data_IF_230848055952
#
_entry.id   IF_230848055952
#
_cell.length_a   1.000
_cell.length_b   1.000
_cell.length_c   1.000
_cell.angle_alpha   90.00
_cell.angle_beta   90.00
_cell.angle_gamma   90.00
#
_symmetry.space_group_name_H-M   'P 1'
#
loop_
_entity.id
_entity.type
_entity.pdbx_description
1 polymer ?
#
# COMPACT_ATOMS: atom_id res chain seq x y z
N UNK A 1 48.65 -0.39 -23.38
CA UNK A 1 47.56 -0.27 -22.51
C UNK A 1 47.07 1.66 -22.57
N UNK A 2 46.16 1.93 -22.92
CA UNK A 2 45.65 3.47 -23.15
C UNK A 2 44.23 3.01 -22.96
N UNK A 3 43.53 2.81 -21.43
CA UNK A 3 42.77 2.73 -20.98
C UNK A 3 42.54 4.33 -19.93
N UNK A 4 42.61 5.18 -20.46
CA UNK A 4 42.94 7.22 -19.46
C UNK A 4 41.69 7.32 -20.25
N UNK A 5 40.49 7.27 -18.98
CA UNK A 5 39.10 8.31 -19.04
C UNK A 5 38.09 7.87 -19.18
N UNK A 6 37.11 6.67 -19.23
CA UNK A 6 35.63 6.33 -19.36
C UNK A 6 35.09 6.89 -18.44
N UNK A 7 35.64 7.56 -17.00
CA UNK A 7 35.15 8.91 -16.54
C UNK A 7 34.77 10.39 -17.87
N UNK A 8 35.51 10.57 -18.43
CA UNK A 8 35.25 12.10 -19.23
C UNK A 8 33.95 11.44 -20.28
N UNK A 9 33.24 10.71 -20.47
CA UNK A 9 32.19 10.50 -21.96
C UNK A 9 30.51 9.98 -20.81
N UNK A 10 30.43 10.51 -19.58
CA UNK A 10 29.72 10.02 -18.85
C UNK A 10 28.76 11.12 -18.73
N UNK A 11 28.06 11.36 -20.15
CA UNK A 11 26.86 12.48 -20.10
C UNK A 11 25.14 11.86 -20.00
N UNK A 12 24.76 12.51 -19.61
CA UNK A 12 23.43 12.29 -19.40
C UNK A 12 22.79 11.60 -19.91
N UNK A 13 22.59 11.85 -22.12
CA UNK A 13 22.11 10.93 -22.84
C UNK A 13 22.58 9.72 -23.05
N UNK A 14 24.18 9.09 -23.07
CA UNK A 14 24.45 8.37 -23.00
C UNK A 14 24.03 7.55 -22.15
N UNK A 15 24.14 7.37 -21.02
CA UNK A 15 23.77 6.95 -19.84
C UNK A 15 22.25 6.85 -19.27
N UNK A 16 21.60 7.77 -20.14
CA UNK A 16 19.98 7.43 -20.25
C UNK A 16 19.85 6.23 -21.23
N UNK A 17 20.16 6.40 -22.41
CA UNK A 17 20.46 5.58 -23.80
C UNK A 17 20.80 4.06 -23.04
N UNK A 18 21.71 4.22 -22.48
CA UNK A 18 22.44 3.15 -21.92
C UNK A 18 21.52 1.94 -20.97
N UNK A 19 20.86 2.83 -20.20
CA UNK A 19 19.73 2.54 -18.82
C UNK A 19 18.69 1.88 -19.70
N UNK A 20 17.83 2.75 -20.78
CA UNK A 20 16.71 2.04 -21.46
C UNK A 20 17.08 0.85 -22.34
N UNK A 21 18.33 0.77 -23.01
CA UNK A 21 18.52 -0.87 -23.25
C UNK A 21 18.67 -1.54 -22.36
N UNK A 22 19.13 -1.21 -21.12
CA UNK A 22 19.68 -2.56 -20.09
C UNK A 22 17.98 -2.97 -18.92
N UNK A 23 17.23 -1.94 -19.37
CA UNK A 23 15.51 -2.25 -18.72
C UNK A 23 15.38 -3.87 -18.47
N UNK A 24 15.63 -4.46 -19.30
CA UNK A 24 14.88 -5.56 -19.40
C UNK A 24 16.18 -6.97 -19.31
N UNK A 25 17.50 -6.60 -19.88
CA UNK A 25 18.70 -7.46 -19.55
C UNK A 25 19.55 -7.09 -18.28
N UNK A 26 19.09 -6.00 -17.35
CA UNK A 26 19.81 -5.80 -16.12
C UNK A 26 19.38 -4.56 -15.46
N UNK A 27 18.22 -4.42 -15.06
CA UNK A 27 17.32 -3.65 -14.54
C UNK A 27 17.79 -2.83 -13.75
N UNK A 28 18.67 -3.60 -12.46
CA UNK A 28 19.10 -3.06 -11.41
C UNK A 28 20.44 -1.89 -11.98
N UNK A 29 21.56 -2.22 -12.62
CA UNK A 29 22.07 -1.58 -13.20
C UNK A 29 21.27 -0.33 -14.10
N UNK A 30 20.04 -0.84 -14.91
CA UNK A 30 19.30 0.50 -15.51
C UNK A 30 18.67 1.59 -14.78
N UNK A 31 18.68 1.25 -13.26
CA UNK A 31 18.44 2.43 -12.16
C UNK A 31 19.66 2.68 -12.00
N UNK A 32 20.41 2.57 -11.29
CA UNK A 32 21.52 2.98 -11.43
C UNK A 32 22.16 4.28 -12.50
N UNK A 33 22.37 3.95 -13.43
CA UNK A 33 22.57 4.56 -14.76
C UNK A 33 21.31 5.54 -14.62
N UNK A 34 20.07 6.01 -14.71
CA UNK A 34 18.81 6.67 -14.71
C UNK A 34 19.00 7.38 -13.49
N UNK A 35 19.50 7.08 -12.16
CA UNK A 35 19.93 8.02 -10.90
C UNK A 35 21.16 8.87 -11.47
N UNK A 36 22.09 8.31 -12.29
CA UNK A 36 23.17 8.92 -12.48
C UNK A 36 22.82 9.87 -13.41
N UNK A 37 22.47 10.00 -14.25
CA UNK A 37 21.55 10.43 -15.39
C UNK A 37 20.85 11.35 -14.99
N UNK A 38 20.00 11.34 -14.41
CA UNK A 38 19.03 12.76 -13.86
C UNK A 38 20.08 13.29 -12.84
N UNK A 39 21.22 12.90 -11.99
CA UNK A 39 21.94 13.70 -11.09
C UNK A 39 22.65 15.12 -12.23
N UNK A 40 23.48 14.45 -13.21
CA UNK A 40 24.09 14.98 -14.37
C UNK A 40 23.38 16.13 -14.96
N UNK A 41 22.10 15.87 -15.78
CA UNK A 41 21.14 16.60 -16.52
C UNK A 41 20.48 18.03 -15.11
N UNK A 42 20.51 17.36 -13.92
CA UNK A 42 20.58 18.83 -12.93
C UNK A 42 21.40 19.54 -12.76
N UNK A 43 22.27 19.52 -13.66
CA UNK A 43 24.10 19.96 -13.25
C UNK A 43 24.49 21.00 -14.52
N UNK A 44 23.02 20.91 -15.47
CA UNK A 44 23.23 21.87 -16.71
C UNK A 44 24.01 21.34 -17.96
N UNK A 45 24.23 19.75 -18.37
CA UNK A 45 24.01 19.05 -19.14
C UNK A 45 23.51 19.49 -20.73
N UNK A 46 23.97 20.17 -21.44
CA UNK A 46 23.40 19.85 -23.02
C UNK A 46 23.39 18.69 -24.00
N UNK A 47 22.65 18.35 -23.85
CA UNK A 47 22.32 16.93 -24.79
C UNK A 47 21.14 16.02 -24.61
N UNK A 48 20.70 16.09 -23.69
CA UNK A 48 18.91 15.05 -23.52
C UNK A 48 17.93 16.50 -22.93
N UNK A 49 16.78 16.32 -24.14
CA UNK A 49 15.93 16.92 -24.01
C UNK A 49 14.96 16.38 -22.90
N UNK A 50 15.66 15.98 -21.78
CA UNK A 50 14.60 15.57 -20.68
C UNK A 50 14.97 16.25 -19.46
N UNK A 51 13.69 16.57 -19.02
CA UNK A 51 13.49 17.35 -17.45
C UNK A 51 14.36 16.01 -16.53
N UNK A 52 15.03 16.62 -15.67
CA UNK A 52 15.98 15.65 -14.59
C UNK A 52 15.01 15.11 -13.95
N UNK A 53 13.85 15.04 -13.19
CA UNK A 53 12.87 14.60 -12.48
C UNK A 53 12.34 13.67 -13.23
N UNK A 54 11.81 14.02 -14.42
CA UNK A 54 11.68 12.62 -15.41
C UNK A 54 12.22 11.30 -15.37
N UNK A 55 13.62 11.85 -15.58
CA UNK A 55 14.30 10.93 -15.61
C UNK A 55 14.96 10.09 -14.00
N UNK A 56 14.51 10.89 -13.18
CA UNK A 56 14.20 10.30 -11.37
C UNK A 56 13.67 9.27 -11.55
N UNK A 57 12.17 9.54 -11.78
CA UNK A 57 10.99 9.01 -11.91
C UNK A 57 10.60 7.88 -12.28
N UNK A 58 11.31 7.87 -14.03
CA UNK A 58 11.57 6.44 -14.27
C UNK A 58 12.70 5.14 -13.96
N UNK A 59 13.63 5.86 -13.09
CA UNK A 59 14.27 5.34 -11.81
C UNK A 59 13.69 4.42 -10.72
N UNK A 60 13.31 5.81 -10.03
CA UNK A 60 11.99 4.83 -8.97
C UNK A 60 11.08 4.51 -9.43
N UNK A 61 10.40 4.61 -10.27
CA UNK A 61 9.46 3.46 -11.08
C UNK A 61 9.64 2.27 -11.30
N UNK A 62 11.38 2.00 -11.97
CA UNK A 62 11.96 0.88 -12.54
C UNK A 62 12.13 -0.09 -11.01
N UNK A 63 12.63 1.01 -9.97
CA UNK A 63 13.16 0.49 -8.83
C UNK A 63 12.31 -0.14 -8.40
N UNK A 64 11.06 0.67 -8.21
CA UNK A 64 9.69 -0.05 -7.38
C UNK A 64 9.42 -1.23 -8.07
N UNK A 65 9.68 -1.16 -9.52
CA UNK A 65 9.00 -2.84 -10.06
C UNK A 65 9.88 -3.90 -9.72
N UNK A 66 11.46 -3.54 -9.58
CA UNK A 66 12.36 -4.41 -9.38
C UNK A 66 11.91 -5.15 -8.08
N UNK A 67 11.72 -4.05 -7.24
CA UNK A 67 11.41 -4.20 -5.63
C UNK A 67 10.31 -5.35 -5.09
N UNK A 68 8.71 -5.05 -6.31
CA UNK A 68 7.82 -5.37 -5.96
C UNK A 68 7.86 -7.14 -6.28
N UNK A 69 9.11 -7.21 -7.82
CA UNK A 69 8.87 -8.58 -8.45
C UNK A 69 9.21 -9.61 -7.38
N UNK A 70 10.37 -9.41 -5.93
CA UNK A 70 10.97 -10.25 -5.26
C UNK A 70 10.20 -10.47 -3.58
N UNK A 71 9.40 -10.38 -3.92
CA UNK A 71 8.50 -10.24 -2.25
C UNK A 71 9.05 -11.42 -1.48
N UNK A 72 9.34 -11.39 -0.55
CA UNK A 72 10.07 -11.87 0.43
C UNK A 72 9.10 -12.91 0.83
N UNK A 73 9.39 -14.00 1.50
CA UNK A 73 9.05 -15.15 1.92
C UNK A 73 9.47 -15.57 3.32
N UNK A 74 9.74 -14.16 3.56
CA UNK A 74 10.32 -13.86 5.06
C UNK A 74 11.32 -13.89 5.46
N UNK A 75 12.37 -13.75 4.64
CA UNK A 75 14.31 -13.92 4.80
C UNK A 75 14.45 -12.73 4.13
N UNK A 76 14.19 -11.54 4.32
CA UNK A 76 14.47 -10.22 4.51
C UNK A 76 14.93 -9.89 2.82
N UNK A 77 14.00 -8.30 2.73
CA UNK A 77 13.75 -7.82 1.57
C UNK A 77 14.95 -7.15 0.94
N UNK A 78 16.58 -7.59 1.06
CA UNK A 78 17.48 -7.12 1.28
C UNK A 78 18.32 -6.23 -0.22
N UNK A 79 17.78 -7.54 -1.12
CA UNK A 79 18.33 -7.44 -2.34
C UNK A 79 18.42 -6.10 -3.01
N UNK A 80 17.29 -5.77 -3.35
CA UNK A 80 16.89 -4.12 -4.18
C UNK A 80 16.64 -2.93 -3.30
N UNK A 81 16.54 -3.07 -2.04
CA UNK A 81 16.02 -2.00 -1.18
C UNK A 81 16.88 -0.91 -1.15
N UNK A 82 18.24 -0.89 -1.20
CA UNK A 82 19.76 -0.05 -1.61
C UNK A 82 19.41 0.55 -2.72
N UNK A 83 18.90 0.08 -3.95
CA UNK A 83 18.70 0.04 -5.20
C UNK A 83 17.24 1.67 -5.48
N UNK A 84 16.01 0.97 -4.57
CA UNK A 84 15.07 1.06 -4.71
C UNK A 84 14.91 2.71 -3.32
N UNK A 85 15.63 2.42 -2.37
CA UNK A 85 15.76 3.41 -1.40
C UNK A 85 16.65 4.83 -2.28
N UNK A 86 17.58 4.86 -3.38
CA UNK A 86 18.76 5.33 -3.79
C UNK A 86 18.36 6.17 -4.78
N UNK A 87 17.33 4.93 -5.41
CA UNK A 87 16.57 5.74 -6.31
C UNK A 87 15.22 6.58 -6.15
N UNK A 88 14.20 6.63 -4.81
CA UNK A 88 13.29 7.17 -4.50
C UNK A 88 14.24 9.09 -3.85
N UNK A 89 15.04 8.41 -3.00
CA UNK A 89 15.94 9.93 -2.25
C UNK A 89 16.21 10.53 -3.81
N UNK A 90 16.71 9.71 -4.77
CA UNK A 90 17.10 10.69 -5.82
C UNK A 90 15.80 11.59 -6.25
N UNK A 91 14.55 11.23 -6.55
CA UNK A 91 13.55 11.06 -7.24
C UNK A 91 12.92 11.83 -6.20
N UNK A 92 12.98 12.16 -4.75
CA UNK A 92 12.45 12.84 -4.03
C UNK A 92 12.99 14.39 -3.75
N UNK A 93 14.40 14.15 -3.85
CA UNK A 93 15.25 15.39 -3.63
C UNK A 93 15.10 16.51 -5.35
N UNK A 94 15.16 15.72 -6.77
CA UNK A 94 15.50 16.40 -8.07
C UNK A 94 13.55 16.88 -7.84
N UNK A 95 12.86 16.39 -7.69
CA UNK A 95 11.33 16.19 -8.32
C UNK A 95 10.55 17.55 -7.10
N UNK A 96 11.52 17.55 -5.83
CA UNK A 96 11.01 18.49 -4.67
C UNK A 96 9.41 18.85 -4.88
N UNK A 97 8.64 19.13 -4.75
CA UNK A 97 7.20 19.45 -4.63
C UNK A 97 6.57 18.77 -5.82
N UNK A 98 7.15 18.55 -7.26
CA UNK A 98 6.47 17.79 -7.79
C UNK A 98 6.40 16.20 -7.97
N UNK A 99 6.39 15.57 -6.64
CA UNK A 99 6.21 14.18 -6.61
C UNK A 99 5.47 14.04 -6.49
N UNK A 100 5.11 12.98 -7.84
CA UNK A 100 4.09 12.04 -8.03
C UNK A 100 3.40 11.47 -6.37
N UNK A 101 2.52 12.14 -6.80
CA UNK A 101 1.48 11.39 -4.71
C UNK A 101 1.68 9.39 -4.89
N UNK A 102 1.28 9.18 -5.70
CA UNK A 102 1.63 7.68 -5.98
C UNK A 102 2.88 7.26 -5.65
N UNK A 103 3.88 7.64 -6.15
CA UNK A 103 5.35 7.46 -5.71
C UNK A 103 5.50 7.84 -4.72
N UNK A 104 5.63 8.78 -4.41
CA UNK A 104 5.39 9.05 -3.04
C UNK A 104 4.74 8.36 -1.78
N UNK A 105 3.46 7.44 -2.26
CA UNK A 105 2.89 6.55 -1.13
C UNK A 105 3.67 5.46 -1.47
N UNK A 106 4.21 4.67 -2.71
CA UNK A 106 5.07 3.74 -2.90
C UNK A 106 6.43 3.83 -1.95
N UNK A 107 6.61 4.91 -2.06
CA UNK A 107 8.14 5.22 -1.59
C UNK A 107 8.23 4.73 -0.10
N UNK A 108 7.05 5.46 0.62
CA UNK A 108 6.98 4.90 2.15
C UNK A 108 6.80 3.28 1.98
N UNK A 109 5.98 2.67 1.45
CA UNK A 109 6.12 0.89 1.62
C UNK A 109 7.16 0.67 1.36
N UNK A 110 8.39 0.91 0.33
CA UNK A 110 9.95 0.65 0.41
C UNK A 110 10.72 1.09 1.70
N UNK A 111 10.20 1.81 2.19
CA UNK A 111 10.74 2.74 3.70
C UNK A 111 10.58 1.81 4.60
N UNK A 112 9.26 1.47 4.71
CA UNK A 112 9.04 0.40 6.09
C UNK A 112 9.65 -1.45 5.86
N UNK A 113 9.52 -1.26 4.31
CA UNK A 113 9.39 -3.19 4.27
C UNK A 113 11.63 -2.92 3.90
N UNK A 114 12.08 -2.05 3.79
CA UNK A 114 13.39 -1.77 4.21
C UNK A 114 14.06 -1.38 5.68
N UNK A 115 12.95 -1.74 6.31
CA UNK A 115 13.38 -1.32 7.54
C UNK A 115 13.49 -0.42 7.73
N UNK A 116 13.11 0.79 7.33
CA UNK A 116 13.24 2.51 7.29
C UNK A 116 11.96 3.08 8.05
N UNK A 117 11.23 2.08 9.31
CA UNK A 117 9.70 2.31 9.65
C UNK A 117 9.88 4.06 10.16
N UNK A 118 10.40 4.65 11.04
CA UNK A 118 10.18 5.91 11.33
C UNK A 118 10.33 7.08 10.12
N UNK A 119 10.78 6.69 8.85
CA UNK A 119 10.80 7.66 8.14
C UNK A 119 9.65 7.43 7.43
N UNK A 120 9.05 6.10 6.92
CA UNK A 120 8.06 5.82 6.18
C UNK A 120 6.83 6.09 6.81
N UNK A 121 6.73 6.27 8.40
CA UNK A 121 5.93 6.90 9.20
C UNK A 121 5.69 8.40 8.88
N UNK A 122 6.90 8.81 9.22
CA UNK A 122 6.52 10.35 8.60
C UNK A 122 6.29 10.82 7.41
N UNK A 123 6.81 9.95 5.88
CA UNK A 123 5.96 10.07 4.79
C UNK A 123 4.48 9.97 4.74
N UNK A 124 4.68 8.64 5.25
CA UNK A 124 2.87 7.97 5.45
C UNK A 124 1.96 9.73 5.55
N UNK A 125 2.63 10.22 7.47
CA UNK A 125 1.57 11.30 8.37
C UNK A 125 1.56 12.10 6.98
N UNK A 126 2.80 12.92 6.26
CA UNK A 126 2.54 13.56 5.17
C UNK A 126 1.48 13.71 4.13
N UNK A 127 1.45 12.23 3.90
CA UNK A 127 0.23 11.61 2.46
C UNK A 127 -0.94 12.29 3.34
N UNK A 128 -1.15 11.75 4.89
CA UNK A 128 -2.51 11.54 5.06
C UNK A 128 -3.21 12.70 5.70
N UNK A 129 -2.12 13.81 6.28
CA UNK A 129 -2.34 15.37 6.76
C UNK A 129 -3.11 16.57 5.39
N UNK A 130 -2.94 15.59 4.26
CA UNK A 130 -3.56 16.45 2.84
C UNK A 130 -4.47 16.89 3.00
N UNK A 131 -5.19 17.90 2.71
CA UNK A 131 -6.72 18.14 2.35
C UNK A 131 -7.20 16.95 1.51
N UNK A 132 -6.86 16.84 0.53
CA UNK A 132 -7.24 16.25 -0.60
C UNK A 132 -6.26 15.44 -1.04
N UNK A 133 -7.17 14.25 -2.12
CA UNK A 133 -5.14 13.15 -2.28
C UNK A 133 -6.44 11.64 -2.54
N UNK A 134 -5.84 11.11 -3.54
CA UNK A 134 -6.16 9.42 -3.64
C UNK A 134 -5.64 8.86 -2.81
N UNK A 135 -4.60 8.73 -2.41
CA UNK A 135 -3.32 8.19 -1.23
C UNK A 135 -3.43 8.67 0.41
N UNK A 136 -3.93 9.86 0.30
CA UNK A 136 -4.41 10.35 2.20
C UNK A 136 -5.22 9.08 2.72
N UNK A 137 -6.23 8.87 1.79
CA UNK A 137 -7.26 7.58 2.43
C UNK A 137 -6.71 6.04 3.05
N UNK A 138 -5.57 5.79 2.39
CA UNK A 138 -4.64 4.81 2.32
C UNK A 138 -3.60 4.87 3.33
N UNK A 139 -3.22 6.02 3.05
CA UNK A 139 -2.40 6.27 4.11
C UNK A 139 -2.54 6.73 5.50
N UNK A 140 -3.58 7.44 5.95
CA UNK A 140 -4.37 7.30 6.97
C UNK A 140 -5.04 5.65 8.00
N UNK A 141 -4.86 5.16 6.61
CA UNK A 141 -5.51 3.34 7.01
C UNK A 141 -4.36 2.63 7.50
N UNK A 142 -3.23 2.58 6.59
CA UNK A 142 -2.07 2.17 7.10
C UNK A 142 -0.75 2.63 8.55
N UNK A 143 -1.50 3.69 8.75
CA UNK A 143 -0.54 4.76 9.99
C UNK A 143 -1.81 3.78 11.16
N UNK A 144 -2.80 3.95 10.93
CA UNK A 144 -3.68 3.11 11.82
C UNK A 144 -3.18 1.57 11.91
N UNK A 145 -2.74 1.10 11.34
CA UNK A 145 -2.95 -0.54 11.19
C UNK A 145 -0.98 -0.39 11.66
N UNK A 146 -0.48 -0.01 11.34
CA UNK A 146 0.78 0.12 12.00
C UNK A 146 1.32 0.33 13.57
N UNK A 147 -0.09 1.32 14.08
CA UNK A 147 -0.23 1.40 15.35
C UNK A 147 -0.48 0.28 16.03
N UNK A 148 -1.66 -0.48 15.22
CA UNK A 148 -2.28 -1.91 16.24
C UNK A 148 -1.29 -2.95 16.03
N UNK A 149 -0.10 -3.21 14.77
CA UNK A 149 0.92 -3.89 15.16
C UNK A 149 1.93 -4.13 16.11
N UNK A 150 2.31 -2.58 16.38
CA UNK A 150 3.21 -1.87 17.41
C UNK A 150 2.12 -2.33 18.91
N UNK A 151 1.16 -1.68 18.85
CA UNK A 151 0.81 -1.91 20.20
C UNK A 151 -0.03 -3.55 20.67
N UNK A 152 0.19 -4.39 19.75
CA UNK A 152 -0.52 -5.97 20.13
C UNK A 152 -0.32 -6.31 22.35
N UNK A 153 -0.03 -5.45 22.62
CA UNK A 153 0.44 -6.12 24.29
C UNK A 153 -0.24 -5.09 25.15
N UNK A 154 -0.84 -4.26 24.66
CA UNK A 154 -1.47 -3.10 25.55
C UNK A 154 -3.23 -2.98 25.17
N UNK A 155 -3.95 -3.53 26.12
CA UNK A 155 -5.40 -3.78 26.15
C UNK A 155 -5.83 -2.09 25.29
N UNK A 156 -5.47 -1.14 26.53
CA UNK A 156 -6.00 0.17 26.42
C UNK A 156 -5.86 1.09 25.08
N UNK A 157 -4.67 0.47 24.36
CA UNK A 157 -4.34 1.03 23.33
C UNK A 157 -4.80 0.52 22.18
N UNK A 158 -5.71 -0.72 22.83
CA UNK A 158 -6.30 -1.51 21.29
C UNK A 158 -7.56 -1.33 21.31
N UNK A 159 -7.94 -0.58 22.09
CA UNK A 159 -9.49 0.06 22.30
C UNK A 159 -9.71 1.58 21.48
N UNK A 160 -8.77 2.18 21.96
CA UNK A 160 -8.21 3.30 21.22
C UNK A 160 -8.10 3.44 19.81
N UNK A 161 -7.24 2.54 19.29
CA UNK A 161 -6.91 2.17 17.90
C UNK A 161 -8.46 2.03 17.28
N UNK A 162 -9.14 0.68 18.05
CA UNK A 162 -10.85 0.41 17.30
C UNK A 162 -11.09 2.11 17.20
N UNK A 163 -11.33 2.63 18.20
CA UNK A 163 -12.06 3.54 17.73
C UNK A 163 -12.01 4.80 16.95
N UNK A 164 -10.42 5.04 16.41
CA UNK A 164 -10.12 5.49 15.46
C UNK A 164 -10.17 4.67 14.22
N UNK A 165 -9.86 3.28 13.94
CA UNK A 165 -10.74 2.98 13.25
C UNK A 165 -12.19 3.06 12.24
N UNK A 166 -13.21 3.32 13.68
CA UNK A 166 -14.59 3.30 13.66
C UNK A 166 -14.85 4.03 12.72
N UNK A 167 -14.08 5.55 13.73
CA UNK A 167 -14.24 6.63 13.11
C UNK A 167 -13.45 7.15 11.56
N UNK A 168 -12.23 6.49 11.22
CA UNK A 168 -11.97 6.52 9.74
C UNK A 168 -13.15 5.43 8.84
N UNK A 169 -13.71 4.09 8.94
CA UNK A 169 -14.65 3.71 8.35
C UNK A 169 -16.53 4.73 8.69
N UNK A 170 -16.43 5.42 9.11
CA UNK A 170 -17.47 6.33 9.14
C UNK A 170 -17.46 7.71 8.54
N UNK A 171 -16.17 7.95 8.68
CA UNK A 171 -15.83 8.94 7.62
C UNK A 171 -15.31 9.10 6.35
N UNK A 172 -14.69 7.57 5.57
CA UNK A 172 -14.77 7.31 4.80
C UNK A 172 -16.07 7.06 3.78
N UNK A 173 -16.39 8.27 2.41
CA UNK A 173 -17.52 8.20 1.50
C UNK A 173 -17.24 7.59 0.63
N UNK A 174 -17.66 5.94 0.74
CA UNK A 174 -17.70 4.94 0.01
C UNK A 174 -17.97 5.21 -1.45
N UNK A 175 -18.26 6.28 -1.95
CA UNK A 175 -18.51 6.86 -3.19
C UNK A 175 -18.25 6.72 -4.74
N UNK A 176 -16.76 6.10 -4.77
CA UNK A 176 -16.04 5.71 -5.56
C UNK A 176 -15.49 4.00 -5.07
N UNK A 177 -15.16 3.38 -5.92
CA UNK A 177 -14.54 2.16 -6.29
C UNK A 177 -13.42 2.22 -5.15
N UNK A 178 -12.40 2.82 -5.58
CA UNK A 178 -11.22 2.77 -4.61
C UNK A 178 -11.32 3.43 -3.19
N UNK A 179 -12.38 4.12 -2.81
CA UNK A 179 -12.68 4.72 -1.61
C UNK A 179 -13.35 3.35 -1.00
N UNK A 180 -14.38 2.95 -1.63
CA UNK A 180 -14.94 1.91 -1.28
C UNK A 180 -14.58 0.44 -0.99
N UNK A 181 -13.14 0.01 -1.74
CA UNK A 181 -12.11 -1.05 -1.17
C UNK A 181 -11.06 -0.79 0.38
N UNK A 182 -10.88 0.49 -0.01
CA UNK A 182 -10.61 0.77 1.42
C UNK A 182 -11.39 0.68 2.52
N UNK A 183 -12.64 1.24 2.33
CA UNK A 183 -13.78 1.48 3.15
C UNK A 183 -13.79 -0.31 4.01
N UNK A 184 -14.38 -1.25 2.81
CA UNK A 184 -14.00 -2.24 2.83
C UNK A 184 -13.01 -3.30 4.17
N UNK A 185 -11.46 -2.73 3.49
CA UNK A 185 -10.77 -3.07 4.31
C UNK A 185 -10.68 -2.94 5.08
N UNK A 186 -11.08 -1.33 6.02
CA UNK A 186 -10.56 -1.30 7.28
C UNK A 186 -11.99 -1.62 7.73
N UNK A 187 -13.23 -2.29 7.11
CA UNK A 187 -14.19 -2.94 8.06
C UNK A 187 -14.09 -4.39 8.42
N UNK A 188 -13.23 -5.18 7.51
CA UNK A 188 -12.81 -6.40 7.49
C UNK A 188 -11.70 -6.34 8.69
N UNK A 189 -11.28 -5.52 8.92
CA UNK A 189 -10.10 -5.76 9.89
C UNK A 189 -10.68 -5.13 11.22
N UNK A 190 -11.58 -4.55 11.29
CA UNK A 190 -12.36 -3.67 12.64
C UNK A 190 -13.08 -4.93 13.15
N UNK A 191 -14.15 -5.60 11.97
CA UNK A 191 -14.93 -7.22 12.64
C UNK A 191 -14.19 -8.17 13.05
N UNK A 192 -13.10 -8.26 12.49
CA UNK A 192 -12.22 -9.31 13.01
C UNK A 192 -11.34 -9.24 14.47
N UNK A 193 -11.08 -7.80 14.70
CA UNK A 193 -10.39 -7.64 15.60
C UNK A 193 -11.39 -7.71 17.08
N UNK A 194 -12.70 -7.01 16.70
CA UNK A 194 -13.62 -7.07 17.96
C UNK A 194 -13.88 -8.34 18.08
N UNK A 195 -14.19 -9.39 16.77
CA UNK A 195 -14.63 -11.07 17.17
C UNK A 195 -13.63 -11.78 17.86
N UNK A 196 -12.79 -11.40 17.81
CA UNK A 196 -11.49 -12.58 18.28
C UNK A 196 -11.63 -11.84 20.41
N UNK A 197 -12.27 -11.01 20.72
CA UNK A 197 -12.14 -10.78 21.67
C UNK A 197 -13.62 -11.92 22.05
N UNK A 198 -13.87 -12.12 21.75
CA UNK A 198 -15.37 -13.22 21.92
C UNK A 198 -16.45 -12.93 23.29
N UNK A 199 -16.48 -11.34 22.78
CA UNK A 199 -17.47 -11.05 23.96
C UNK A 199 -18.63 -10.22 23.40
N UNK A 200 -19.83 -10.08 24.02
CA UNK A 200 -21.17 -9.73 23.42
C UNK A 200 -21.22 -7.93 23.38
N UNK A 201 -20.59 -7.46 23.92
CA UNK A 201 -20.30 -5.80 23.24
C UNK A 201 -19.25 -5.96 22.40
N UNK A 202 -18.26 -6.34 22.35
CA UNK A 202 -17.73 -5.90 20.89
C UNK A 202 -18.47 -7.00 19.71
N UNK A 203 -19.20 -7.90 19.98
CA UNK A 203 -20.26 -8.59 18.87
C UNK A 203 -21.08 -7.23 18.57
N UNK A 204 -22.05 -6.35 19.20
CA UNK A 204 -22.65 -5.74 19.16
C UNK A 204 -22.20 -4.84 18.54
N UNK A 205 -20.87 -4.28 18.69
CA UNK A 205 -20.27 -3.02 18.01
C UNK A 205 -20.26 -3.77 16.47
N UNK A 206 -20.26 -4.62 16.45
CA UNK A 206 -19.65 -5.45 14.96
C UNK A 206 -21.58 -5.44 13.99
N UNK A 207 -22.29 -5.28 14.60
CA UNK A 207 -23.36 -5.29 14.12
C UNK A 207 -24.26 -4.11 14.19
N UNK A 208 -23.67 -3.18 14.89
CA UNK A 208 -23.83 -1.50 14.70
C UNK A 208 -23.06 -0.85 13.45
N UNK A 209 -22.03 -1.25 13.54
CA UNK A 209 -20.82 -0.83 12.32
C UNK A 209 -21.82 -1.41 10.71
N UNK A 210 -21.65 -2.76 10.69
CA UNK A 210 -22.38 -3.56 9.60
C UNK A 210 -23.70 -3.02 9.16
N UNK A 211 -24.57 -1.85 9.94
CA UNK A 211 -25.89 -2.09 9.49
C UNK A 211 -25.69 -0.20 9.27
N UNK A 212 -25.05 0.34 10.06
CA UNK A 212 -24.38 1.96 9.89
C UNK A 212 -23.67 1.96 8.03
N UNK A 213 -23.53 1.04 8.13
CA UNK A 213 -22.76 0.95 6.80
C UNK A 213 -23.53 0.51 5.73
N UNK A 214 -24.36 1.56 5.07
CA UNK A 214 -25.54 1.31 3.77
C UNK A 214 -25.26 0.46 2.73
N UNK A 215 -24.58 0.43 2.36
CA UNK A 215 -23.55 -0.49 0.94
C UNK A 215 -22.46 -1.93 1.50
N UNK A 216 -22.87 -1.98 2.66
CA UNK A 216 -22.32 -3.61 2.95
C UNK A 216 -22.84 -4.78 2.62
N UNK A 217 -22.48 -5.09 1.37
CA UNK A 217 -22.92 -6.35 0.76
C UNK A 217 -22.32 -7.15 0.54
N UNK A 218 -21.97 -8.32 0.61
CA UNK A 218 -20.81 -9.54 1.20
C UNK A 218 -21.34 -10.41 1.61
N UNK A 219 -21.06 -11.77 1.17
CA UNK A 219 -20.66 -12.97 2.07
C UNK A 219 -19.50 -12.96 3.00
N UNK A 220 -18.74 -12.03 2.99
CA UNK A 220 -17.69 -11.82 4.22
C UNK A 220 -18.97 -10.70 5.07
N UNK A 221 -19.13 -9.89 4.71
CA UNK A 221 -19.92 -8.97 5.97
C UNK A 221 -20.89 -10.19 6.58
N UNK A 222 -21.67 -10.90 5.75
CA UNK A 222 -23.03 -11.80 6.08
C UNK A 222 -22.10 -12.96 7.03
N UNK A 223 -20.84 -12.99 6.96
CA UNK A 223 -20.18 -13.89 8.14
C UNK A 223 -20.27 -13.57 8.97
N UNK A 224 -19.94 -12.07 8.85
CA UNK A 224 -19.24 -11.42 10.40
C UNK A 224 -20.73 -11.14 11.17
N UNK A 225 -21.69 -11.30 10.80
CA UNK A 225 -22.96 -10.77 11.04
C UNK A 225 -23.25 -12.36 11.97
N UNK A 226 -23.26 -13.27 11.06
CA UNK A 226 -23.40 -14.26 11.43
C UNK A 226 -22.64 -14.91 12.77
N UNK A 227 -21.38 -14.44 12.64
CA UNK A 227 -20.80 -14.84 13.79
C UNK A 227 -20.87 -14.17 15.29
N UNK A 228 -21.02 -12.70 15.05
CA UNK A 228 -21.44 -11.74 15.70
C UNK A 228 -22.66 -11.92 16.77
N UNK A 229 -23.86 -11.90 15.56
CA UNK A 229 -25.04 -12.45 16.46
C UNK A 229 -25.13 -14.35 17.48
N UNK A 230 -23.97 -15.25 16.86
CA UNK A 230 -23.44 -15.98 17.20
C UNK A 230 -23.24 -16.08 18.97
N UNK A 231 -22.30 -14.97 19.03
CA UNK A 231 -21.80 -14.81 20.37
C UNK A 231 -22.56 -13.73 21.27
N UNK A 232 -23.51 -13.14 20.46
CA UNK A 232 -24.78 -12.66 21.15
C UNK A 232 -25.71 -13.57 21.67
N UNK A 233 -25.48 -15.16 21.19
CA UNK A 233 -26.86 -16.22 21.28
C UNK A 233 -27.96 -15.44 20.67
N UNK A 234 -28.36 -14.81 19.79
CA UNK A 234 -28.81 -14.82 19.00
C UNK A 234 -29.14 -15.52 17.80
N UNK A 235 -29.23 -16.91 17.87
CA UNK A 235 -29.02 -18.25 16.68
C UNK A 235 -29.62 -18.41 16.24
N UNK A 236 -31.17 -18.22 15.75
CA UNK A 236 -31.78 -18.10 14.50
C UNK A 236 -31.28 -17.01 13.98
N UNK A 237 -31.12 -16.17 13.68
CA UNK A 237 -30.62 -15.04 12.61
C UNK A 237 -29.65 -15.54 12.80
N UNK A 238 -28.51 -15.55 13.43
CA UNK A 238 -27.24 -15.92 13.18
C UNK A 238 -27.46 -17.17 12.00
N UNK A 239 -27.91 -18.32 11.96
CA UNK A 239 -28.31 -19.30 11.04
C UNK A 239 -29.00 -18.76 9.76
N UNK A 240 -29.11 -17.80 9.46
CA UNK A 240 -30.12 -17.36 8.18
C UNK A 240 -28.99 -16.37 7.79
N UNK A 241 -28.00 -15.83 8.29
CA UNK A 241 -26.60 -15.32 7.53
C UNK A 241 -25.74 -16.92 7.18
N UNK A 242 -26.08 -17.38 7.86
CA UNK A 242 -25.02 -18.42 7.18
C UNK A 242 -25.44 -19.28 6.08
N UNK A 243 -27.08 -19.52 6.10
CA UNK A 243 -27.69 -20.15 5.43
C UNK A 243 -26.99 -19.16 3.69
N UNK A 244 -27.10 -17.61 4.01
CA UNK A 244 -26.64 -17.26 3.00
C UNK A 244 -25.35 -17.36 2.14
N UNK A 245 -24.01 -17.48 3.31
CA UNK A 245 -22.95 -17.58 2.79
C UNK A 245 -23.02 -18.84 2.06
N UNK A 246 -23.46 -20.39 2.53
CA UNK A 246 -23.62 -21.05 2.38
C UNK A 246 -23.81 -21.61 0.76
N UNK A 247 -25.12 -21.17 0.52
CA UNK A 247 -25.99 -21.03 -0.65
C UNK A 247 -24.86 -20.09 -1.52
N UNK A 248 -24.69 -18.76 -1.73
CA UNK A 248 -23.47 -18.34 -2.46
C UNK A 248 -21.88 -19.38 -2.48
N UNK A 249 -21.76 -19.83 -2.21
CA UNK A 249 -20.30 -20.62 -2.37
C UNK A 249 -20.83 -21.75 -3.26
N UNK A 250 -21.75 -22.44 -2.52
CA UNK A 250 -22.24 -24.03 -3.57
C UNK A 250 -22.55 -23.29 -4.95
N UNK A 251 -23.27 -21.92 -5.01
CA UNK A 251 -23.42 -21.78 -6.84
C UNK A 251 -22.38 -21.41 -7.22
N UNK A 252 -21.14 -21.64 -7.05
CA UNK A 252 -19.48 -21.01 -7.56
C UNK A 252 -19.19 -22.54 -8.18
N UNK A 253 -20.09 -23.84 -7.65
CA UNK A 253 -19.25 -25.15 -8.17
C UNK A 253 -20.57 -25.91 -9.36
N UNK A 254 -22.00 -25.19 -9.11
CA UNK A 254 -22.39 -25.49 -10.78
C UNK A 254 -21.99 -25.76 -11.78
N UNK A 255 -21.84 -27.44 -12.49
CA UNK A 255 -20.79 -27.30 -13.74
C UNK A 255 -21.69 -27.33 -14.49
N UNK A 256 -21.44 -26.46 -15.74
CA UNK A 256 -21.80 -26.23 -16.94
C UNK A 256 -22.25 -27.04 -17.63
N UNK A 257 -23.38 -27.63 -17.39
CA UNK A 257 -24.05 -28.78 -18.34
C UNK A 257 -24.54 -28.05 -19.46
N UNK A 258 -24.07 -27.70 -20.69
CA UNK A 258 -24.15 -27.49 -21.75
C UNK A 258 -25.15 -28.25 -22.15
N UNK A 259 -26.32 -28.22 -22.66
CA UNK A 259 -27.07 -28.33 -23.73
C UNK A 259 -27.04 -27.78 -24.95
#
# INVERSE_FOLDING_TARGET
>A
NHLAGTKKFQIPLILYVTATTLTESSPAKAVNLLVKASKLQQQKSDGLNIEPYKIAEQAAQLAYNLFAKDPCNGLGHTAYCSVAIDAFDNYSTIAADRIDEELKYLYSSVLRDCGRVEESKKLLQKIADRPTGLWRRRAKLDLILQQMQQNHKQQTSQDELLEQLRDFILNCPGRDEKSNAIRTEALNIYCRSLLECADELSAQKVLDILSEAENTSGIQFDFFKAKALQQIGELEQAVNYMVSVVVYDSGSLAPQVTQ
#
